data_IF_111217470698
#
_entry.id   IF_111217470698
#
_cell.length_a   1.000
_cell.length_b   1.000
_cell.length_c   1.000
_cell.angle_alpha   90.00
_cell.angle_beta   90.00
_cell.angle_gamma   90.00
#
_symmetry.space_group_name_H-M   'P 1'
#
loop_
_entity.id
_entity.type
_entity.pdbx_description
1 polymer ?
#
# COMPACT_ATOMS: atom_id res chain seq x y z
N UNK A 1 -17.70 0.89 23.96
CA UNK A 1 -17.10 2.44 23.21
C UNK A 1 -17.37 1.47 21.74
N UNK A 2 -18.55 1.92 21.11
CA UNK A 2 -19.05 1.73 19.82
C UNK A 2 -18.27 2.46 19.16
N UNK A 3 -16.68 2.39 18.28
CA UNK A 3 -16.81 3.23 17.06
C UNK A 3 -17.26 3.13 15.78
N UNK A 4 -18.02 3.66 15.42
CA UNK A 4 -18.16 3.86 14.20
C UNK A 4 -17.61 3.24 12.77
N UNK A 5 -17.91 2.76 12.01
CA UNK A 5 -16.91 2.46 11.01
C UNK A 5 -17.57 2.92 9.85
N UNK A 6 -17.64 4.22 9.58
CA UNK A 6 -18.13 5.17 8.49
C UNK A 6 -16.81 6.57 8.66
N UNK A 7 -15.91 6.05 7.70
CA UNK A 7 -15.04 7.29 7.34
C UNK A 7 -13.52 6.90 7.39
N UNK A 8 -12.96 6.00 7.00
CA UNK A 8 -11.69 6.56 6.77
C UNK A 8 -11.82 6.93 5.15
N UNK A 9 -12.20 7.77 5.46
CA UNK A 9 -11.67 9.12 4.07
C UNK A 9 -10.52 8.94 3.31
N UNK A 10 -9.64 8.38 2.78
CA UNK A 10 -8.59 8.13 2.06
C UNK A 10 -6.93 8.57 2.92
N UNK A 11 -7.21 8.14 4.39
CA UNK A 11 -6.33 7.99 5.03
C UNK A 11 -5.86 6.44 5.73
N UNK A 12 -5.02 6.09 5.65
CA UNK A 12 -4.26 4.91 5.96
C UNK A 12 -4.37 4.65 7.67
N UNK A 13 -5.52 3.95 8.41
CA UNK A 13 -6.07 4.01 9.36
C UNK A 13 -4.76 2.80 9.78
N UNK A 14 -4.05 3.41 10.31
CA UNK A 14 -2.51 2.84 11.41
C UNK A 14 -3.04 2.06 12.55
N UNK A 15 -3.35 0.90 12.65
CA UNK A 15 -3.60 -0.13 13.59
C UNK A 15 -2.90 0.81 15.34
N UNK A 16 -4.15 1.06 16.29
CA UNK A 16 -3.64 1.34 17.47
C UNK A 16 -2.37 0.56 18.36
N UNK A 17 -2.49 -0.65 17.84
CA UNK A 17 -1.75 -1.56 18.35
C UNK A 17 -0.01 -1.26 17.72
N UNK A 18 -0.14 -0.71 16.43
CA UNK A 18 1.03 -0.55 16.33
C UNK A 18 1.70 0.77 16.40
N UNK A 19 0.52 1.96 16.19
CA UNK A 19 1.35 3.35 17.12
C UNK A 19 1.18 3.15 18.36
N UNK A 20 0.88 2.62 19.38
CA UNK A 20 1.42 2.33 20.63
C UNK A 20 2.76 1.39 20.90
N UNK A 21 2.96 0.36 19.40
CA UNK A 21 4.13 -0.53 19.89
C UNK A 21 5.73 0.54 19.32
N UNK A 22 5.17 1.60 18.10
CA UNK A 22 6.19 2.48 18.29
C UNK A 22 6.71 3.20 19.36
N UNK A 23 5.38 3.94 20.11
CA UNK A 23 5.97 4.85 21.07
C UNK A 23 6.39 3.98 22.19
N UNK A 24 6.61 2.93 22.30
CA UNK A 24 6.71 2.04 23.28
C UNK A 24 8.53 1.77 23.24
N UNK A 25 8.53 1.38 21.82
CA UNK A 25 9.79 1.10 21.36
C UNK A 25 10.44 1.94 21.46
N UNK A 26 10.59 3.49 21.28
CA UNK A 26 11.12 4.58 21.08
C UNK A 26 11.22 5.16 22.43
N UNK A 27 10.40 5.19 23.12
CA UNK A 27 10.62 5.27 24.69
C UNK A 27 11.73 4.49 25.51
N UNK A 28 11.75 3.22 25.32
CA UNK A 28 12.99 2.10 25.89
C UNK A 28 14.19 2.82 24.81
N UNK A 29 14.22 3.09 23.84
CA UNK A 29 15.53 3.96 23.51
C UNK A 29 16.02 4.85 24.09
N UNK A 30 14.99 6.08 24.52
CA UNK A 30 15.39 6.90 25.07
C UNK A 30 15.81 7.00 26.01
N UNK A 31 15.05 5.99 27.17
CA UNK A 31 15.65 5.56 28.22
C UNK A 31 17.09 4.68 28.71
N UNK A 32 17.22 4.30 27.35
CA UNK A 32 18.29 3.24 27.38
C UNK A 32 19.44 3.93 27.26
N UNK A 33 19.20 5.33 26.12
CA UNK A 33 20.30 6.18 25.66
C UNK A 33 20.63 7.50 26.61
N UNK A 34 19.46 7.63 27.26
CA UNK A 34 19.55 8.68 28.64
C UNK A 34 20.58 8.41 29.64
N UNK A 35 20.26 6.65 29.95
CA UNK A 35 21.16 6.09 30.84
C UNK A 35 22.43 6.17 30.59
N UNK A 36 22.49 5.61 29.55
CA UNK A 36 24.39 5.65 28.80
C UNK A 36 25.25 6.83 28.77
N UNK A 37 24.03 7.81 28.59
CA UNK A 37 24.93 9.39 28.71
C UNK A 37 24.94 9.73 30.06
N UNK A 38 24.13 9.53 30.73
CA UNK A 38 24.42 9.65 32.42
C UNK A 38 25.48 8.56 33.24
N UNK A 39 26.11 7.82 32.42
CA UNK A 39 26.95 6.80 33.46
C UNK A 39 28.25 7.28 32.55
N UNK A 40 28.21 7.91 31.22
CA UNK A 40 29.41 8.65 30.54
C UNK A 40 29.68 9.99 31.65
N UNK A 41 28.71 10.48 31.51
CA UNK A 41 28.74 11.53 32.48
C UNK A 41 29.72 11.24 33.59
N UNK A 42 28.92 10.46 34.33
CA UNK A 42 29.34 10.13 35.85
C UNK A 42 31.04 9.70 35.78
N UNK A 43 31.09 8.46 34.96
CA UNK A 43 32.28 8.41 34.07
C UNK A 43 33.66 9.61 34.59
N UNK A 44 32.93 10.49 33.38
CA UNK A 44 34.43 11.67 33.03
C UNK A 44 34.49 12.26 34.28
N UNK A 45 33.57 12.66 35.30
CA UNK A 45 33.39 13.05 36.13
C UNK A 45 34.09 12.28 37.71
N UNK A 46 34.51 10.91 37.54
CA UNK A 46 35.02 10.18 38.21
C UNK A 46 36.18 10.29 37.86
N UNK A 47 37.03 10.19 36.79
CA UNK A 47 38.29 9.65 36.33
C UNK A 47 39.52 10.16 37.01
N UNK A 48 39.32 11.26 38.06
CA UNK A 48 40.50 11.24 39.31
C UNK A 48 39.88 10.28 40.59
N UNK A 49 38.87 9.18 40.24
CA UNK A 49 38.76 8.52 41.43
C UNK A 49 38.95 7.12 40.91
N UNK A 50 40.05 6.46 40.72
CA UNK A 50 40.21 5.47 40.25
C UNK A 50 39.20 4.41 40.47
N UNK A 51 38.94 3.64 42.05
CA UNK A 51 37.90 2.96 42.26
C UNK A 51 36.36 3.28 42.07
N UNK A 52 36.12 4.28 42.28
CA UNK A 52 34.86 4.66 41.70
C UNK A 52 34.43 5.00 40.49
N UNK A 53 35.28 5.19 39.34
CA UNK A 53 35.44 5.22 37.81
C UNK A 53 35.14 3.68 37.31
N UNK A 54 36.20 2.54 38.27
CA UNK A 54 35.61 1.15 38.00
C UNK A 54 34.54 0.82 37.56
N UNK A 55 33.58 0.72 38.76
CA UNK A 55 32.37 0.35 39.15
C UNK A 55 31.66 1.29 38.21
N UNK A 56 31.56 2.68 38.06
CA UNK A 56 30.37 2.84 37.03
C UNK A 56 30.86 2.44 35.41
N UNK A 57 32.18 2.24 35.19
CA UNK A 57 32.18 1.34 33.94
C UNK A 57 31.80 -0.30 33.61
N UNK A 58 32.07 -0.64 35.00
CA UNK A 58 31.40 -1.99 34.72
C UNK A 58 29.95 -2.11 34.87
N UNK A 59 29.40 -1.10 35.10
CA UNK A 59 27.89 -0.77 35.38
C UNK A 59 27.29 -0.54 34.00
N UNK A 60 28.35 0.20 33.13
CA UNK A 60 28.16 0.74 31.78
C UNK A 60 28.01 -0.52 30.85
N UNK A 61 29.30 -1.53 31.10
CA UNK A 61 29.34 -2.78 30.11
C UNK A 61 28.29 -3.69 30.07
N UNK A 62 27.78 -3.76 31.87
CA UNK A 62 26.79 -4.41 32.11
C UNK A 62 25.23 -3.70 31.14
N UNK A 63 25.04 -2.76 31.31
CA UNK A 63 24.10 -2.10 30.65
C UNK A 63 24.29 -2.25 29.58
N UNK A 64 25.28 -2.42 28.64
CA UNK A 64 25.27 -2.06 27.39
C UNK A 64 24.95 -3.72 27.08
N UNK A 65 25.40 -4.56 27.42
CA UNK A 65 25.16 -6.39 27.26
C UNK A 65 23.13 -6.38 27.43
N UNK A 66 22.58 -5.68 28.25
CA UNK A 66 21.28 -5.73 28.10
C UNK A 66 20.60 -4.97 27.06
N UNK A 67 21.15 -4.04 26.82
CA UNK A 67 20.68 -3.02 25.84
C UNK A 67 20.52 -3.60 24.65
N UNK A 68 21.76 -4.28 24.37
CA UNK A 68 22.17 -4.88 22.87
C UNK A 68 21.36 -6.11 23.03
N UNK A 69 20.15 -7.11 24.06
CA UNK A 69 19.25 -7.65 24.19
C UNK A 69 17.93 -7.10 23.45
N UNK A 70 17.83 -5.87 24.26
CA UNK A 70 16.25 -5.01 24.28
C UNK A 70 16.63 -4.59 22.60
N UNK A 71 17.57 -4.28 22.24
CA UNK A 71 17.53 -3.25 20.76
C UNK A 71 17.33 -4.88 19.50
N UNK A 72 17.40 -6.07 19.90
CA UNK A 72 17.04 -7.28 19.40
C UNK A 72 15.83 -7.27 18.97
N UNK A 73 15.17 -7.36 20.59
CA UNK A 73 14.02 -7.87 20.61
C UNK A 73 12.80 -6.55 19.93
N UNK A 74 13.60 -5.61 20.38
CA UNK A 74 12.68 -4.03 19.44
C UNK A 74 12.93 -4.32 17.89
N UNK A 75 14.11 -4.75 17.40
CA UNK A 75 14.79 -5.28 16.12
C UNK A 75 13.39 -5.96 15.59
N UNK A 76 13.01 -6.61 16.28
CA UNK A 76 12.44 -7.99 15.86
C UNK A 76 10.76 -8.22 16.07
N UNK A 77 10.48 -6.86 16.68
CA UNK A 77 8.93 -6.39 16.50
C UNK A 77 8.56 -5.85 14.69
N UNK A 78 10.02 -5.31 14.00
CA UNK A 78 10.07 -4.97 13.15
C UNK A 78 10.32 -5.54 11.53
N UNK A 79 11.08 -6.25 11.69
CA UNK A 79 12.15 -7.19 10.82
C UNK A 79 11.27 -7.94 10.05
N UNK A 80 9.79 -8.26 10.65
CA UNK A 80 9.06 -9.04 9.46
C UNK A 80 8.02 -8.77 9.66
N UNK A 81 7.42 -7.88 10.14
CA UNK A 81 6.06 -7.65 10.23
C UNK A 81 5.61 -6.66 9.07
N UNK A 82 5.29 -7.74 7.89
CA UNK A 82 4.37 -7.39 7.06
C UNK A 82 2.92 -7.07 7.76
N UNK A 83 2.79 -5.32 7.59
CA UNK A 83 1.12 -5.25 7.73
C UNK A 83 0.39 -5.75 6.94
N UNK A 84 -0.31 -7.04 7.04
CA UNK A 84 -1.46 -7.41 6.13
C UNK A 84 -2.75 -6.22 6.08
N UNK A 85 -3.31 -6.72 4.89
CA UNK A 85 -4.57 -5.50 4.26
C UNK A 85 -5.38 -6.07 5.94
N UNK A 86 -5.69 -7.29 6.38
CA UNK A 86 -6.46 -7.58 7.45
C UNK A 86 -6.24 -6.62 8.51
N UNK A 87 -4.68 -6.88 8.81
CA UNK A 87 -4.39 -6.26 10.15
C UNK A 87 -4.62 -4.90 10.08
N UNK A 88 -5.16 -4.14 9.17
CA UNK A 88 -5.35 -2.65 8.76
C UNK A 88 -6.83 -2.91 8.58
N UNK A 89 -7.88 -3.88 8.42
CA UNK A 89 -9.21 -3.60 8.45
C UNK A 89 -9.38 -3.46 7.35
N UNK A 90 -8.85 -3.96 6.24
CA UNK A 90 -9.72 -3.64 5.05
C UNK A 90 -10.49 -5.27 4.68
N UNK A 91 -11.18 -5.31 4.42
CA UNK A 91 -12.33 -6.57 3.93
C UNK A 91 -11.83 -6.72 2.98
N UNK A 92 -11.76 -7.68 2.74
CA UNK A 92 -11.04 -8.94 1.35
C UNK A 92 -12.29 -8.19 0.40
N UNK A 93 -12.48 -8.02 -1.07
CA UNK A 93 -12.99 -8.08 -1.79
C UNK A 93 -13.60 -9.66 -2.17
N UNK A 94 -13.34 -10.99 -1.41
CA UNK A 94 -14.11 -11.73 -1.65
C UNK A 94 -14.91 -12.11 -0.76
N UNK A 95 -14.89 -11.44 0.14
CA UNK A 95 -16.10 -11.55 1.51
C UNK A 95 -17.88 -10.88 0.52
N UNK A 96 -17.78 -10.40 -0.72
CA UNK A 96 -18.69 -10.07 -1.24
C UNK A 96 -19.33 -11.08 -2.01
N UNK A 97 -20.49 -11.37 -1.27
CA UNK A 97 -21.46 -12.39 -2.17
C UNK A 97 -21.67 -12.34 -3.54
N UNK A 98 -21.29 -11.22 -4.47
CA UNK A 98 -21.55 -10.75 -5.64
C UNK A 98 -20.40 -11.87 -6.67
N UNK A 99 -19.59 -12.02 -6.26
CA UNK A 99 -18.42 -11.89 -6.90
C UNK A 99 -18.39 -13.68 -7.62
N UNK A 100 -18.92 -14.79 -6.37
CA UNK A 100 -19.69 -16.40 -6.85
C UNK A 100 -20.28 -16.32 -7.69
N UNK A 101 -20.94 -15.46 -8.26
CA UNK A 101 -22.15 -16.11 -9.23
C UNK A 101 -21.22 -15.46 -10.92
N UNK A 102 -20.44 -14.76 -10.45
CA UNK A 102 -20.07 -14.52 -11.85
C UNK A 102 -19.04 -15.48 -12.43
N UNK A 103 -18.45 -16.39 -11.50
CA UNK A 103 -16.95 -16.98 -11.89
C UNK A 103 -17.95 -18.58 -12.50
N UNK A 104 -18.92 -18.77 -12.38
CA UNK A 104 -19.58 -20.28 -12.31
C UNK A 104 -20.62 -20.37 -13.36
N UNK A 105 -20.60 -19.30 -14.54
CA UNK A 105 -21.68 -19.59 -15.84
C UNK A 105 -20.52 -20.37 -16.65
N UNK A 106 -20.52 -21.76 -16.61
CA UNK A 106 -20.06 -22.30 -18.07
C UNK A 106 -20.63 -21.45 -19.32
N UNK A 107 -19.37 -21.17 -20.10
CA UNK A 107 -19.70 -20.35 -21.26
C UNK A 107 -20.54 -21.25 -22.15
N UNK A 108 -21.59 -20.24 -22.36
CA UNK A 108 -22.89 -21.19 -22.68
C UNK A 108 -22.77 -20.29 -24.47
N UNK A 109 -22.89 -21.26 -25.53
CA UNK A 109 -22.02 -21.17 -26.89
C UNK A 109 -23.55 -19.93 -27.27
N UNK A 110 -23.18 -18.63 -27.27
CA UNK A 110 -23.84 -17.41 -28.31
C UNK A 110 -24.58 -18.22 -28.89
N UNK A 111 -26.51 -18.29 -29.68
CA UNK A 111 -26.39 -18.89 -30.79
C UNK A 111 -26.07 -17.53 -31.83
N UNK A 112 -26.17 -18.20 -33.31
CA UNK A 112 -26.00 -16.95 -34.30
C UNK A 112 -27.45 -16.31 -34.70
N UNK A 113 -28.23 -15.70 -34.16
CA UNK A 113 -28.93 -15.53 -34.56
C UNK A 113 -29.11 -13.96 -35.28
N UNK A 114 -29.09 -13.65 -36.27
CA UNK A 114 -29.27 -12.85 -37.33
C UNK A 114 -30.13 -11.26 -36.37
N UNK A 115 -29.59 -10.64 -35.74
CA UNK A 115 -30.10 -9.91 -34.66
C UNK A 115 -31.11 -8.82 -35.71
N UNK A 116 -32.27 -9.35 -35.64
CA UNK A 116 -33.29 -7.85 -36.40
C UNK A 116 -33.64 -6.62 -35.41
N UNK A 117 -32.69 -5.83 -36.04
CA UNK A 117 -32.40 -4.39 -35.25
C UNK A 117 -33.48 -3.60 -34.73
N UNK A 118 -35.17 -4.11 -35.66
CA UNK A 118 -36.00 -3.47 -35.45
C UNK A 118 -37.26 -4.33 -34.59
N UNK A 119 -36.38 -5.37 -33.57
CA UNK A 119 -37.21 -5.38 -32.34
C UNK A 119 -35.92 -5.04 -30.98
N UNK A 120 -35.05 -4.43 -31.07
CA UNK A 120 -34.53 -4.09 -29.90
C UNK A 120 -35.11 -3.32 -29.25
N UNK A 121 -35.76 -2.97 -28.00
CA UNK A 121 -35.65 -1.79 -27.02
C UNK A 121 -35.17 -0.62 -27.46
N UNK A 122 -36.34 0.49 -27.84
CA UNK A 122 -35.93 1.92 -27.57
C UNK A 122 -34.91 2.33 -26.59
N UNK A 123 -34.20 3.10 -27.03
CA UNK A 123 -33.21 3.96 -26.03
C UNK A 123 -32.35 2.64 -25.61
N UNK A 124 -32.04 1.60 -26.12
CA UNK A 124 -30.17 0.98 -26.76
C UNK A 124 -29.21 1.79 -27.68
N UNK A 125 -28.19 1.87 -27.34
CA UNK A 125 -26.86 2.74 -27.58
C UNK A 125 -26.56 1.17 -28.48
N UNK A 126 -26.29 1.50 -29.71
CA UNK A 126 -25.38 0.23 -30.60
C UNK A 126 -23.91 0.98 -30.71
N UNK A 127 -23.00 -0.44 -30.59
CA UNK A 127 -21.62 0.10 -31.27
C UNK A 127 -21.15 -0.87 -32.07
N UNK A 128 -20.47 -0.69 -32.36
CA UNK A 128 -19.80 -1.98 -34.01
C UNK A 128 -18.64 -2.97 -32.84
N UNK A 129 -18.50 -3.81 -33.30
CA UNK A 129 -17.42 -4.76 -32.93
C UNK A 129 -16.21 -4.34 -32.79
N UNK A 130 -16.03 -3.79 -33.74
CA UNK A 130 -14.57 -3.26 -33.83
C UNK A 130 -14.41 -2.14 -33.10
N UNK A 131 -15.58 -1.00 -32.91
CA UNK A 131 -15.86 -0.29 -31.78
C UNK A 131 -15.26 -1.12 -30.13
N UNK A 132 -15.96 -2.05 -30.10
CA UNK A 132 -15.77 -2.75 -28.62
C UNK A 132 -14.32 -3.55 -28.60
N UNK A 133 -14.37 -3.84 -29.61
CA UNK A 133 -12.52 -4.38 -29.28
C UNK A 133 -11.69 -3.19 -29.28
N UNK A 134 -11.33 -2.04 -30.24
CA UNK A 134 -10.67 -1.50 -29.52
C UNK A 134 -11.01 -0.88 -28.34
N UNK A 135 -11.56 -0.28 -27.77
CA UNK A 135 -12.42 -0.49 -25.97
C UNK A 135 -11.85 -1.38 -24.90
N UNK A 136 -11.70 -2.69 -25.43
CA UNK A 136 -11.58 -3.51 -24.47
C UNK A 136 -10.05 -3.66 -24.72
N UNK A 137 -9.40 -3.48 -25.67
CA UNK A 137 -7.97 -3.42 -25.99
C UNK A 137 -7.38 -2.17 -24.98
N UNK A 138 -8.01 -1.02 -25.14
CA UNK A 138 -7.62 0.20 -24.68
C UNK A 138 -7.82 -0.03 -23.13
N UNK A 139 -9.02 -0.95 -22.24
CA UNK A 139 -8.83 -1.36 -21.13
C UNK A 139 -7.99 -2.03 -20.82
N UNK A 140 -7.31 -3.08 -21.35
CA UNK A 140 -5.95 -3.89 -21.05
C UNK A 140 -4.79 -2.62 -21.02
N UNK A 141 -4.43 -1.82 -21.73
CA UNK A 141 -3.40 -1.04 -21.70
C UNK A 141 -3.42 0.05 -20.47
N UNK A 142 -4.60 0.64 -20.22
CA UNK A 142 -4.98 1.11 -19.09
C UNK A 142 -4.90 0.55 -17.67
N UNK A 143 -4.91 -0.41 -17.42
CA UNK A 143 -4.58 -1.91 -16.57
C UNK A 143 -2.81 -1.80 -16.57
N UNK A 144 -2.42 -1.77 -17.61
CA UNK A 144 -1.63 -2.34 -17.43
C UNK A 144 -0.74 -1.34 -17.10
N UNK A 145 -0.87 0.22 -17.40
CA UNK A 145 -0.36 1.25 -16.60
C UNK A 145 -0.55 1.75 -15.55
N UNK A 146 -1.70 1.11 -15.17
CA UNK A 146 -2.05 1.16 -13.39
C UNK A 146 -1.11 0.22 -12.72
N UNK A 147 -0.96 -1.11 -12.99
CA UNK A 147 0.02 -2.01 -12.78
C UNK A 147 1.32 -1.05 -12.15
N UNK A 148 1.67 -0.63 -13.58
CA UNK A 148 3.05 -0.06 -13.37
C UNK A 148 3.25 0.88 -12.20
N UNK A 149 2.06 2.24 -12.27
CA UNK A 149 2.34 2.80 -11.34
C UNK A 149 2.54 2.34 -9.87
N UNK A 150 1.41 0.99 -9.57
CA UNK A 150 1.49 0.50 -8.48
C UNK A 150 2.34 -0.06 -8.26
N UNK A 151 3.18 -0.83 -9.08
CA UNK A 151 4.79 -1.33 -8.77
C UNK A 151 5.70 -0.58 -8.14
N UNK A 152 5.63 0.67 -8.62
CA UNK A 152 6.70 2.18 -8.69
C UNK A 152 6.43 2.48 -7.22
N UNK A 153 4.93 2.42 -6.89
CA UNK A 153 4.05 3.17 -5.27
C UNK A 153 5.03 2.05 -4.40
N UNK A 154 4.71 0.56 -4.73
CA UNK A 154 5.41 -0.43 -3.61
C UNK A 154 7.08 0.16 -3.78
N UNK A 155 7.52 0.01 -4.87
CA UNK A 155 9.05 0.49 -4.93
C UNK A 155 9.44 1.91 -3.90
N UNK A 156 8.97 2.18 -4.34
CA UNK A 156 8.48 4.15 -3.20
C UNK A 156 8.66 3.89 -1.56
N UNK A 157 7.56 2.58 -1.24
CA UNK A 157 7.40 1.90 0.12
C UNK A 157 8.33 1.54 0.74
N UNK A 158 8.61 0.72 0.21
CA UNK A 158 10.17 -0.53 0.33
C UNK A 158 11.22 0.66 0.50
N UNK A 159 11.29 1.73 0.21
CA UNK A 159 12.29 3.11 0.48
C UNK A 159 13.44 2.31 -0.64
N UNK A 160 12.76 1.77 -1.68
CA UNK A 160 13.96 2.14 -3.13
C UNK A 160 14.07 2.92 -3.35
N UNK A 161 15.95 3.62 -4.10
CA UNK A 161 15.87 4.26 -4.28
C UNK A 161 15.28 4.96 -6.31
N UNK A 162 15.04 6.14 -6.47
CA UNK A 162 13.88 6.00 -7.71
C UNK A 162 14.93 7.61 -8.03
N UNK A 163 14.94 7.79 -9.12
CA UNK A 163 14.96 9.65 -9.37
C UNK A 163 13.55 10.27 -9.84
N UNK A 164 13.73 11.74 -9.66
CA UNK A 164 12.03 12.55 -10.05
C UNK A 164 12.30 12.27 -11.42
N UNK A 165 13.06 11.83 -12.28
CA UNK A 165 13.12 11.77 -13.46
C UNK A 165 12.47 10.43 -14.11
N UNK A 166 12.51 9.46 -14.02
CA UNK A 166 11.61 8.21 -13.56
C UNK A 166 10.60 8.21 -13.09
N UNK A 167 10.21 9.33 -12.30
CA UNK A 167 8.81 8.74 -11.65
C UNK A 167 7.80 10.07 -12.51
N UNK A 168 8.18 10.94 -13.20
CA UNK A 168 7.45 11.88 -13.78
C UNK A 168 7.54 11.32 -15.22
N UNK A 169 8.50 10.23 -15.45
CA UNK A 169 8.46 9.85 -17.00
C UNK A 169 6.66 8.54 -16.84
N UNK A 170 6.58 8.14 -16.11
CA UNK A 170 5.82 6.80 -15.77
C UNK A 170 4.23 7.62 -15.33
N UNK A 171 4.53 8.45 -14.49
CA UNK A 171 2.98 9.37 -14.25
C UNK A 171 2.75 10.46 -15.94
N UNK A 172 3.73 10.86 -16.71
CA UNK A 172 3.21 11.75 -17.33
C UNK A 172 3.17 10.20 -18.54
N UNK A 173 3.78 9.40 -18.88
CA UNK A 173 3.36 8.21 -20.07
C UNK A 173 1.75 7.76 -19.51
N UNK A 174 1.34 7.20 -18.42
CA UNK A 174 -0.05 7.28 -18.28
C UNK A 174 -0.86 8.28 -18.40
N UNK A 175 -1.24 9.03 -17.74
CA UNK A 175 -1.46 10.54 -17.97
C UNK A 175 -1.83 10.37 -19.75
N UNK A 176 -0.81 10.79 -20.10
CA UNK A 176 -0.99 10.91 -21.70
C UNK A 176 -1.77 9.35 -22.46
N UNK A 177 -1.44 8.46 -22.02
CA UNK A 177 -2.27 7.38 -22.40
C UNK A 177 -3.78 7.54 -22.12
N UNK A 178 -4.06 7.55 -21.10
CA UNK A 178 -5.11 7.84 -20.61
C UNK A 178 -6.17 8.93 -21.35
N UNK A 179 -5.62 10.31 -21.42
CA UNK A 179 -5.81 11.28 -22.59
C UNK A 179 -6.41 11.00 -24.18
N UNK A 180 -5.44 9.86 -24.66
CA UNK A 180 -5.83 10.06 -26.29
C UNK A 180 -6.65 8.31 -25.49
N UNK A 181 -6.79 7.29 -25.02
CA UNK A 181 -7.46 6.38 -25.10
C UNK A 181 -8.95 7.28 -24.56
N UNK A 182 -9.22 8.00 -23.49
CA UNK A 182 -11.01 8.80 -23.66
C UNK A 182 -10.93 9.59 -25.07
N UNK A 183 -9.96 10.25 -25.59
CA UNK A 183 -10.17 10.69 -26.60
C UNK A 183 -10.98 10.08 -28.00
N UNK A 184 -9.97 8.81 -28.00
CA UNK A 184 -10.79 7.93 -28.91
C UNK A 184 -12.23 7.43 -28.53
N UNK A 185 -12.64 7.11 -27.20
CA UNK A 185 -13.92 6.66 -26.48
C UNK A 185 -14.63 7.97 -26.96
N UNK A 186 -14.36 9.50 -26.57
CA UNK A 186 -15.45 9.68 -27.41
C UNK A 186 -15.50 10.35 -28.61
N UNK A 187 -15.34 10.13 -29.85
CA UNK A 187 -14.80 9.87 -30.52
C UNK A 187 -15.92 8.71 -31.18
N UNK A 188 -15.87 7.64 -30.79
CA UNK A 188 -16.50 6.04 -31.01
C UNK A 188 -18.21 6.25 -31.51
N UNK A 189 -17.94 5.51 -32.38
CA UNK A 189 -19.60 5.71 -33.20
C UNK A 189 -20.58 5.17 -32.50
N UNK A 190 -21.56 5.32 -31.52
CA UNK A 190 -22.67 4.94 -31.11
C UNK A 190 -23.83 5.12 -31.68
N UNK A 191 -24.52 4.66 -32.00
CA UNK A 191 -25.83 4.94 -32.57
C UNK A 191 -27.48 3.98 -31.90
N UNK A 192 -28.00 5.73 -31.31
CA UNK A 192 -29.36 5.24 -30.54
C UNK A 192 -30.59 4.93 -31.19
N UNK A 193 -31.44 3.78 -30.74
CA UNK A 193 -32.49 3.04 -31.37
C UNK A 193 -33.26 4.33 -30.63
N UNK A 194 -33.82 5.20 -31.80
CA UNK A 194 -35.53 5.65 -31.52
C UNK A 194 -36.33 4.82 -30.90
#
# INVERSE_FOLDING_TARGET
MKVDVRNCSGYHCVPDMVVKQVFTDMDSLGMMLGELIGLYEKESRLKKHHRAYLHVREYADKACIRYKENMKEIAGHWTDRKLTCEDMGCKSPTDDPYVEEVLNEDPMEAPKEEVEFSKLPKGMVLMTSDSLGVMHDDVICLTEALDTMVAMFKALAAGCPMTKEDMESVVNMTSAMSEEIFRRWEEAEMIELD
#
